data_IF_327173063229
#
_entry.id   IF_327173063229
#
_cell.length_a   1.000
_cell.length_b   1.000
_cell.length_c   1.000
_cell.angle_alpha   90.00
_cell.angle_beta   90.00
_cell.angle_gamma   90.00
#
_symmetry.space_group_name_H-M   'P 1'
#
loop_
_entity.id
_entity.type
_entity.pdbx_description
1 polymer ?
#
# COMPACT_ATOMS: atom_id res chain seq x y z
N UNK A 1 10.53 42.13 13.03
CA UNK A 1 9.66 41.48 13.90
C UNK A 1 8.20 41.57 13.10
N UNK A 2 7.83 41.27 11.90
CA UNK A 2 6.06 41.34 11.44
C UNK A 2 6.20 39.94 10.63
N UNK A 3 5.31 39.01 11.39
CA UNK A 3 3.88 38.92 10.57
C UNK A 3 3.68 38.01 9.45
N UNK A 4 3.72 36.52 10.03
CA UNK A 4 2.88 35.78 9.19
C UNK A 4 1.85 34.91 9.98
N UNK A 5 1.05 35.36 10.44
CA UNK A 5 0.07 34.63 10.72
C UNK A 5 -1.13 34.64 9.21
N UNK A 6 -0.55 33.43 8.72
CA UNK A 6 -1.06 32.38 8.07
C UNK A 6 -1.70 31.15 8.68
N UNK A 7 -3.33 31.00 8.24
CA UNK A 7 -3.93 30.03 9.19
C UNK A 7 -3.09 29.28 8.36
N UNK A 8 -2.95 28.07 9.75
CA UNK A 8 -2.50 26.94 9.74
C UNK A 8 -4.10 26.45 9.54
N UNK A 9 -4.68 25.95 8.89
CA UNK A 9 -6.47 25.70 9.04
C UNK A 9 -5.71 24.33 9.60
N UNK A 10 -6.89 24.08 10.43
CA UNK A 10 -6.91 22.83 11.53
C UNK A 10 -7.18 21.83 10.43
N UNK A 11 -6.03 20.70 9.86
CA UNK A 11 -6.79 19.65 8.71
C UNK A 11 -6.81 18.44 10.26
N UNK A 12 -8.24 18.51 10.17
CA UNK A 12 -8.49 16.97 11.14
C UNK A 12 -8.34 15.98 9.77
N UNK A 13 -7.23 15.27 10.79
CA UNK A 13 -6.70 13.77 10.35
C UNK A 13 -8.29 12.81 10.22
N UNK A 14 -8.75 12.58 9.20
CA UNK A 14 -9.82 11.46 8.83
C UNK A 14 -9.28 9.95 8.12
N UNK A 15 -8.80 9.32 9.76
CA UNK A 15 -9.04 7.89 9.67
C UNK A 15 -9.51 7.12 8.56
N UNK A 16 -9.51 6.73 7.53
CA UNK A 16 -10.29 5.76 6.92
C UNK A 16 -10.27 4.14 6.70
N UNK A 17 -9.85 3.80 7.93
CA UNK A 17 -9.77 2.25 7.90
C UNK A 17 -11.19 1.64 8.24
N UNK A 18 -11.86 2.19 8.88
CA UNK A 18 -13.60 1.17 8.43
C UNK A 18 -14.17 1.09 7.33
N UNK A 19 -13.80 2.65 5.85
CA UNK A 19 -14.15 2.44 4.79
C UNK A 19 -13.46 1.32 3.52
N UNK A 20 -12.15 0.83 4.20
CA UNK A 20 -11.92 -0.16 3.72
C UNK A 20 -12.82 -1.48 3.01
N UNK A 21 -13.19 -1.87 4.24
CA UNK A 21 -14.33 -2.80 4.11
C UNK A 21 -15.08 -3.14 3.14
N UNK A 22 -15.58 -1.40 2.44
CA UNK A 22 -16.09 -1.65 1.56
C UNK A 22 -15.29 -1.68 -0.09
N UNK A 23 -14.08 -2.47 0.26
CA UNK A 23 -13.34 -2.70 -1.36
C UNK A 23 -13.59 -4.00 -0.87
N UNK A 24 -13.95 -4.48 -2.63
CA UNK A 24 -14.76 -5.46 -2.99
C UNK A 24 -13.40 -6.08 -4.14
N UNK A 25 -13.01 -4.77 -4.68
CA UNK A 25 -11.79 -5.28 -6.16
C UNK A 25 -10.69 -6.35 -5.46
N UNK A 26 -9.91 -7.04 -6.04
CA UNK A 26 -8.71 -7.43 -5.80
C UNK A 26 -7.90 -6.27 -5.52
N UNK A 27 -6.63 -6.61 -4.29
CA UNK A 27 -5.90 -5.67 -4.20
C UNK A 27 -4.30 -6.25 -3.91
N UNK A 28 -3.50 -5.51 -4.28
CA UNK A 28 -2.43 -5.65 -4.50
C UNK A 28 -1.33 -5.03 -3.13
N UNK A 29 -1.14 -5.34 -2.28
CA UNK A 29 -0.06 -4.32 -1.18
C UNK A 29 1.10 -5.09 -1.72
N UNK A 30 2.14 -3.84 -1.87
CA UNK A 30 3.61 -3.89 -1.79
C UNK A 30 4.29 -2.60 -1.02
N UNK A 31 5.11 -3.08 -0.42
CA UNK A 31 6.09 -2.70 0.45
C UNK A 31 7.47 -3.26 0.90
N UNK A 32 7.77 -1.86 0.97
CA UNK A 32 9.54 -2.46 1.71
C UNK A 32 9.92 -2.33 3.08
N UNK A 33 10.76 -3.69 3.02
CA UNK A 33 11.05 -4.20 4.22
C UNK A 33 12.59 -3.34 4.87
N UNK A 34 13.60 -2.48 3.80
CA UNK A 34 14.57 -1.89 4.30
C UNK A 34 14.58 -0.60 5.22
N UNK A 35 15.40 0.23 5.68
CA UNK A 35 15.53 1.25 5.82
C UNK A 35 14.54 2.37 5.34
N UNK A 36 13.68 3.25 5.65
CA UNK A 36 12.94 4.02 5.10
C UNK A 36 11.47 3.50 4.89
N UNK A 37 11.14 2.28 4.76
CA UNK A 37 10.02 1.99 4.04
C UNK A 37 8.90 2.05 5.35
N UNK A 38 7.59 2.64 4.30
CA UNK A 38 7.15 3.48 5.32
C UNK A 38 5.73 2.89 5.83
N UNK A 39 5.53 1.41 5.20
CA UNK A 39 4.64 0.28 5.46
C UNK A 39 4.78 -0.20 6.12
N UNK A 40 4.86 0.00 7.61
CA UNK A 40 5.16 -1.38 8.95
C UNK A 40 4.60 -2.53 9.03
N UNK A 41 4.74 -3.44 9.59
CA UNK A 41 4.39 -4.34 10.01
C UNK A 41 2.16 -4.31 10.75
N UNK A 42 2.21 -3.56 11.40
CA UNK A 42 0.80 -2.29 12.07
C UNK A 42 0.28 -2.28 11.25
N UNK A 43 0.84 -1.85 10.00
CA UNK A 43 -0.59 -1.02 8.62
C UNK A 43 -0.90 -2.22 7.90
N UNK A 44 0.34 -3.08 7.71
CA UNK A 44 0.07 -4.48 6.78
C UNK A 44 -1.38 -5.28 7.39
N UNK A 45 -0.96 -5.74 9.05
CA UNK A 45 -2.27 -5.72 10.11
C UNK A 45 -3.71 -5.07 9.54
N UNK A 46 -3.58 -4.04 9.50
CA UNK A 46 -4.73 -2.65 9.53
C UNK A 46 -5.39 -3.38 7.67
N UNK A 47 -4.56 -3.77 7.01
CA UNK A 47 -5.16 -3.84 5.53
C UNK A 47 -5.49 -5.39 5.69
N UNK A 48 -5.11 -6.00 6.39
CA UNK A 48 -5.39 -7.80 6.47
C UNK A 48 -6.63 -8.27 7.30
N UNK A 49 -6.88 -6.73 8.13
CA UNK A 49 -8.10 -6.85 8.51
C UNK A 49 -9.83 -6.37 7.93
N UNK A 50 -9.25 -5.22 6.98
CA UNK A 50 -10.12 -4.47 6.17
C UNK A 50 -10.23 -5.19 5.39
N UNK A 51 -9.12 -5.38 4.24
CA UNK A 51 -9.41 -5.70 2.73
C UNK A 51 -9.58 -7.60 2.70
N UNK A 52 -11.00 -7.51 2.06
CA UNK A 52 -11.17 -9.23 1.92
C UNK A 52 -10.25 -9.95 1.24
N UNK A 53 -10.08 -9.20 0.06
CA UNK A 53 -9.21 -9.19 -1.50
C UNK A 53 -8.08 -9.20 -1.64
N UNK A 54 -7.09 -9.22 -0.46
CA UNK A 54 -5.86 -8.74 -0.31
C UNK A 54 -5.20 -9.67 -0.47
N UNK A 55 -3.57 -9.50 -1.34
CA UNK A 55 -2.17 -10.16 -1.61
C UNK A 55 -1.75 -8.92 -0.89
N UNK A 56 -0.58 -9.54 -0.18
CA UNK A 56 0.70 -8.59 0.41
C UNK A 56 2.12 -9.17 -0.24
N UNK A 57 3.07 -8.20 -0.63
CA UNK A 57 4.34 -8.44 -0.84
C UNK A 57 4.76 -7.51 -0.26
N UNK A 58 6.24 -7.99 0.35
CA UNK A 58 7.25 -7.49 1.42
C UNK A 58 8.71 -7.56 0.55
N UNK A 59 8.90 -6.71 -0.06
CA UNK A 59 10.16 -6.61 -0.44
C UNK A 59 11.51 -6.00 0.41
N UNK A 60 12.64 -7.32 0.74
CA UNK A 60 13.20 -6.84 2.45
C UNK A 60 14.14 -6.44 2.59
N UNK A 61 14.51 -6.31 0.73
CA UNK A 61 16.01 -5.31 0.39
C UNK A 61 14.66 -3.56 -0.29
N UNK A 62 13.86 -3.45 0.30
CA UNK A 62 13.42 -2.37 -0.48
C UNK A 62 13.36 -1.17 0.45
N UNK A 63 13.39 -0.11 0.17
CA UNK A 63 13.23 0.95 1.27
C UNK A 63 11.88 1.64 0.71
N UNK A 64 11.53 3.10 0.91
CA UNK A 64 10.02 3.89 -0.01
C UNK A 64 10.11 3.11 -0.98
N UNK A 65 10.93 3.73 -2.09
CA UNK A 65 11.45 3.01 -3.17
C UNK A 65 10.86 1.71 -3.70
N UNK A 66 9.61 1.00 -3.56
CA UNK A 66 9.34 -0.05 -3.91
C UNK A 66 10.37 -1.23 -5.15
N UNK A 67 10.65 -0.28 -6.22
CA UNK A 67 10.66 -1.09 -7.29
C UNK A 67 12.26 -0.88 -7.75
N UNK A 68 13.03 0.20 -6.12
CA UNK A 68 14.55 -0.35 -6.05
C UNK A 68 14.80 -1.24 -5.07
N UNK A 69 15.93 -2.12 -4.70
CA UNK A 69 16.58 -1.90 -6.34
C UNK A 69 16.56 -2.76 -7.37
N UNK A 70 15.46 -3.52 -7.12
CA UNK A 70 15.25 -4.91 -8.37
C UNK A 70 13.97 -4.22 -9.10
N UNK A 71 13.95 -3.67 -10.31
CA UNK A 71 12.65 -3.53 -10.71
C UNK A 71 12.03 -4.08 -11.22
N UNK A 72 12.75 -5.29 -11.82
CA UNK A 72 12.14 -6.43 -12.77
C UNK A 72 11.42 -7.23 -11.71
N UNK A 73 11.61 -7.34 -10.34
CA UNK A 73 10.54 -8.30 -9.33
C UNK A 73 9.47 -7.29 -9.14
N UNK A 74 9.66 -5.75 -9.42
CA UNK A 74 8.90 -5.13 -8.99
C UNK A 74 7.78 -5.27 -10.27
N UNK A 75 8.38 -5.36 -11.39
CA UNK A 75 7.06 -5.56 -12.95
C UNK A 75 6.67 -6.94 -12.94
N UNK A 76 7.48 -8.01 -12.18
CA UNK A 76 6.72 -9.65 -12.16
C UNK A 76 5.90 -9.80 -11.24
N UNK A 77 6.02 -9.01 -10.21
CA UNK A 77 4.86 -8.94 -8.77
C UNK A 77 3.30 -8.19 -9.44
N UNK A 78 3.75 -7.07 -10.14
CA UNK A 78 2.69 -6.65 -10.75
C UNK A 78 2.05 -7.47 -11.30
N UNK A 79 2.27 -7.95 -12.98
CA UNK A 79 2.18 -8.84 -13.86
C UNK A 79 1.23 -10.29 -13.35
N UNK A 80 2.06 -10.61 -12.40
CA UNK A 80 1.53 -12.39 -11.69
C UNK A 80 0.35 -11.95 -10.91
N UNK A 81 0.22 -10.82 -10.43
CA UNK A 81 -1.30 -10.32 -9.91
C UNK A 81 -2.41 -10.15 -10.69
N UNK A 82 -2.17 -9.40 -11.66
CA UNK A 82 -3.15 -9.31 -13.00
C UNK A 82 -3.37 -10.75 -13.65
N UNK A 83 -2.21 -11.97 -14.31
CA UNK A 83 -2.88 -12.92 -14.77
C UNK A 83 -3.57 -13.89 -13.52
N UNK A 84 -3.48 -14.00 -12.61
CA UNK A 84 -3.83 -14.83 -11.51
C UNK A 84 -5.29 -13.86 -11.41
N UNK A 85 -6.03 -12.40 -11.85
CA UNK A 85 -7.33 -11.86 -11.65
C UNK A 85 -7.57 -12.42 -12.58
N UNK A 86 -7.02 -12.54 -14.05
CA UNK A 86 -8.14 -12.97 -15.17
C UNK A 86 -8.07 -14.22 -15.41
N UNK A 87 -7.63 -15.02 -14.58
CA UNK A 87 -7.95 -16.32 -14.63
C UNK A 87 -8.85 -16.45 -13.36
N UNK A 88 -9.36 -15.82 -12.81
CA UNK A 88 -10.22 -16.42 -11.49
C UNK A 88 -11.10 -15.52 -12.54
N UNK A 89 -11.33 -14.61 -13.53
CA UNK A 89 -12.24 -14.65 -14.62
C UNK A 89 -12.83 -15.37 -15.73
N UNK A 90 -11.84 -16.41 -16.11
CA UNK A 90 -11.98 -17.17 -17.06
C UNK A 90 -12.86 -18.36 -16.40
N UNK A 91 -13.00 -18.68 -15.46
CA UNK A 91 -13.35 -19.94 -14.50
C UNK A 91 -14.87 -20.01 -14.61
#
# INVERSE_FOLDING_TARGET
>A
MRGMRGLERESTEILLWDRLDAIRSPILLIGGGAEGALLKPEHVEMYRQHCRNLEVTIFPDSGHMVWQPDHDRFISTINKFFDNIDDQRGS
#
